data_IF_904217501625
#
_entry.id   IF_904217501625
#
_cell.length_a   1.000
_cell.length_b   1.000
_cell.length_c   1.000
_cell.angle_alpha   90.00
_cell.angle_beta   90.00
_cell.angle_gamma   90.00
#
_symmetry.space_group_name_H-M   'P 1'
#
loop_
_entity.id
_entity.type
_entity.pdbx_description
1 polymer ?
#
# COMPACT_ATOMS: atom_id res chain seq x y z
N UNK A 1 -7.27 29.14 5.78
CA UNK A 1 -6.44 28.55 5.61
C UNK A 1 -7.18 27.17 5.65
N UNK A 2 -7.31 25.81 4.26
CA UNK A 2 -8.02 24.79 4.87
C UNK A 2 -6.81 23.84 5.53
N UNK A 3 -6.88 23.36 6.06
CA UNK A 3 -5.65 22.08 6.27
C UNK A 3 -5.72 21.30 5.57
N UNK A 4 -4.71 20.60 5.21
CA UNK A 4 -4.26 19.80 4.08
C UNK A 4 -4.33 18.53 4.51
N UNK A 5 -5.50 17.48 4.13
CA UNK A 5 -5.84 16.38 4.44
C UNK A 5 -4.51 15.73 4.95
N UNK A 6 -4.63 14.69 6.13
CA UNK A 6 -3.45 14.12 6.51
C UNK A 6 -3.26 13.22 5.09
N UNK A 7 -2.01 13.07 5.04
CA UNK A 7 -1.10 12.09 4.04
C UNK A 7 -0.98 10.64 4.59
N UNK A 8 -1.12 9.47 4.02
CA UNK A 8 -0.55 8.25 4.43
C UNK A 8 0.94 8.23 4.99
N UNK A 9 1.37 8.50 4.08
CA UNK A 9 2.76 8.71 4.35
C UNK A 9 3.42 10.77 4.72
N UNK A 10 3.74 10.61 5.94
CA UNK A 10 4.37 12.37 5.84
C UNK A 10 5.05 12.98 4.96
N UNK A 11 4.79 14.14 4.11
CA UNK A 11 5.70 14.68 3.58
C UNK A 11 5.74 13.96 2.07
N UNK A 12 5.32 12.56 2.23
CA UNK A 12 5.18 11.28 0.53
C UNK A 12 4.43 12.41 -0.16
N UNK A 13 4.98 12.16 -1.67
CA UNK A 13 4.94 13.07 -2.91
C UNK A 13 3.74 11.89 -3.68
N UNK A 14 3.64 10.34 -2.67
CA UNK A 14 2.67 10.19 -3.34
C UNK A 14 1.15 10.20 -2.85
N UNK A 15 0.02 10.53 -3.34
CA UNK A 15 -1.23 10.66 -3.23
C UNK A 15 -1.96 8.66 -2.30
N UNK A 16 -2.74 9.20 -1.33
CA UNK A 16 -3.54 7.66 -1.10
C UNK A 16 -4.29 7.05 -2.11
N UNK A 17 -4.42 7.44 -3.50
CA UNK A 17 -4.77 6.72 -4.40
C UNK A 17 -3.87 5.78 -5.02
N UNK A 18 -2.67 6.80 -5.39
CA UNK A 18 -1.47 5.62 -5.93
C UNK A 18 -1.08 4.83 -5.05
N UNK A 19 -1.14 5.24 -3.94
CA UNK A 19 -0.76 4.16 -2.34
C UNK A 19 -1.67 2.63 -2.68
N UNK A 20 -2.85 3.41 -2.90
CA UNK A 20 -3.69 1.85 -2.71
C UNK A 20 -3.53 1.13 -4.29
N UNK A 21 -3.77 1.56 -4.96
CA UNK A 21 -3.18 1.63 -6.21
C UNK A 21 -2.12 0.44 -6.58
N UNK A 22 -0.81 0.68 -5.62
CA UNK A 22 -0.20 -0.23 -5.79
C UNK A 22 0.10 -1.03 -5.19
N UNK A 23 -0.61 -1.06 -3.57
CA UNK A 23 -0.92 -2.55 -2.56
C UNK A 23 -1.49 -2.96 -3.28
N UNK A 24 -2.87 -3.21 -3.89
CA UNK A 24 -4.02 -3.66 -4.06
C UNK A 24 -3.05 -4.37 -5.77
N UNK A 25 -2.50 -3.95 -6.46
CA UNK A 25 -1.87 -4.41 -7.43
C UNK A 25 -0.77 -5.86 -7.11
N UNK A 26 0.18 -5.03 -6.00
CA UNK A 26 1.24 -6.04 -5.81
C UNK A 26 0.38 -7.45 -4.94
N UNK A 27 -0.82 -7.08 -4.06
CA UNK A 27 -1.11 -8.17 -3.21
C UNK A 27 -2.33 -8.63 -3.65
N UNK A 28 -3.24 -8.21 -4.13
CA UNK A 28 -4.61 -8.77 -4.61
C UNK A 28 -4.31 -9.16 -5.91
N UNK A 29 -3.76 -8.64 -7.09
CA UNK A 29 -3.62 -8.47 -8.02
C UNK A 29 -2.80 -9.73 -8.43
N UNK A 30 -1.70 -9.63 -7.63
CA UNK A 30 0.03 -10.45 -7.46
C UNK A 30 0.98 -9.98 -8.77
N UNK A 31 0.67 -8.55 -8.83
CA UNK A 31 1.59 -8.30 -9.95
C UNK A 31 2.95 -7.33 -9.31
N UNK A 32 4.00 -8.40 -9.61
CA UNK A 32 5.17 -8.01 -8.80
C UNK A 32 5.72 -6.08 -8.96
N UNK A 33 6.54 -5.89 -8.27
CA UNK A 33 6.91 -3.87 -8.45
C UNK A 33 7.87 -4.10 -9.62
N UNK A 34 8.36 -5.27 -9.95
CA UNK A 34 9.25 -4.57 -11.47
C UNK A 34 8.55 -4.68 -12.79
N UNK A 35 7.22 -5.72 -12.85
CA UNK A 35 6.14 -5.21 -13.54
C UNK A 35 4.87 -3.90 -13.63
N UNK A 36 4.66 -3.70 -12.61
CA UNK A 36 4.26 -2.68 -12.09
C UNK A 36 5.29 -1.44 -12.56
N UNK A 37 6.45 -0.96 -12.35
CA UNK A 37 7.18 0.10 -13.10
C UNK A 37 6.75 -0.20 -14.16
N UNK A 38 7.33 -0.98 -15.02
CA UNK A 38 7.38 -1.35 -16.42
C UNK A 38 6.02 -0.49 -17.11
N UNK A 39 4.56 -1.18 -15.91
CA UNK A 39 3.68 -0.78 -16.59
C UNK A 39 3.29 1.06 -16.82
N UNK A 40 3.73 2.12 -15.23
CA UNK A 40 4.18 3.14 -15.19
C UNK A 40 4.65 3.58 -16.21
N UNK A 41 6.46 2.92 -16.25
CA UNK A 41 7.04 3.49 -17.49
C UNK A 41 6.66 3.36 -18.50
N UNK A 42 5.57 2.71 -19.31
CA UNK A 42 4.69 2.94 -20.61
C UNK A 42 3.69 4.07 -20.75
N UNK A 43 3.43 4.41 -19.80
CA UNK A 43 2.86 5.66 -19.39
C UNK A 43 3.48 7.20 -19.11
N UNK A 44 4.82 6.89 -19.36
CA UNK A 44 5.90 7.97 -19.34
C UNK A 44 6.24 8.28 -17.88
N UNK A 45 5.92 7.48 -17.07
CA UNK A 45 6.11 7.81 -15.28
C UNK A 45 7.25 6.76 -14.83
N UNK A 46 8.59 7.70 -14.73
CA UNK A 46 9.67 6.92 -14.57
C UNK A 46 9.82 6.89 -12.33
N UNK A 47 9.26 5.59 -12.12
CA UNK A 47 9.41 4.99 -10.99
C UNK A 47 10.11 4.07 -10.63
N UNK A 48 11.42 4.39 -9.46
CA UNK A 48 11.83 3.07 -9.27
C UNK A 48 11.76 2.12 -8.77
N UNK A 49 12.05 0.96 -8.41
CA UNK A 49 11.71 -0.30 -7.70
C UNK A 49 11.59 0.38 -6.18
N UNK A 50 13.04 0.79 -5.84
CA UNK A 50 13.07 1.55 -4.34
C UNK A 50 11.97 2.13 -3.73
N UNK A 51 11.50 3.31 -4.83
CA UNK A 51 10.65 4.09 -4.48
C UNK A 51 9.24 3.06 -4.00
N UNK A 52 8.84 2.15 -5.29
CA UNK A 52 7.91 1.66 -4.44
C UNK A 52 7.68 0.32 -3.49
N UNK A 53 8.89 0.09 -3.48
CA UNK A 53 9.24 -0.64 -2.22
C UNK A 53 9.25 -0.27 -0.73
N UNK A 54 9.28 1.36 -0.58
CA UNK A 54 9.44 1.99 0.33
C UNK A 54 8.25 2.69 0.39
N UNK A 55 7.46 2.98 -0.27
CA UNK A 55 5.97 3.14 -0.04
C UNK A 55 5.07 1.84 0.73
N UNK A 56 5.72 0.43 -0.23
CA UNK A 56 4.63 -0.40 0.67
C UNK A 56 5.12 -0.64 1.67
N UNK A 57 6.53 -0.28 2.21
CA UNK A 57 7.01 -0.41 3.55
C UNK A 57 6.36 0.76 4.86
N UNK A 58 5.98 1.79 4.23
CA UNK A 58 5.48 2.63 5.16
C UNK A 58 4.24 2.68 5.55
N UNK A 59 3.46 2.17 4.13
CA UNK A 59 2.06 1.52 3.94
C UNK A 59 1.73 0.35 4.92
N UNK A 60 2.82 -0.63 5.07
CA UNK A 60 2.80 -1.49 6.08
C UNK A 60 2.73 -0.95 7.49
N UNK A 61 3.87 -0.23 7.72
CA UNK A 61 4.05 -0.11 9.00
C UNK A 61 2.32 1.14 9.42
N UNK A 62 1.87 2.48 8.71
CA UNK A 62 0.70 3.01 8.90
C UNK A 62 -0.89 2.23 9.22
N UNK A 63 -0.65 0.36 8.58
CA UNK A 63 -2.09 -0.27 7.88
C UNK A 63 -1.94 -1.08 9.60
N UNK A 64 -0.47 -0.73 10.13
CA UNK A 64 -0.34 -2.02 11.35
C UNK A 64 -1.47 -1.89 12.17
N UNK A 65 -2.37 -0.85 12.87
CA UNK A 65 -3.34 -0.80 13.49
C UNK A 65 -4.45 -1.26 12.96
N UNK A 66 -4.74 -1.30 12.02
CA UNK A 66 -5.94 -2.53 11.50
C UNK A 66 -5.63 -3.73 11.62
N UNK A 67 -4.67 -3.86 10.77
CA UNK A 67 -4.16 -5.80 10.87
C UNK A 67 -4.35 -5.99 12.16
N UNK A 68 -3.93 -5.32 13.40
CA UNK A 68 -3.65 -5.62 14.77
C UNK A 68 -5.29 -6.12 15.11
N UNK A 69 -5.94 -5.03 14.92
CA UNK A 69 -7.44 -5.46 14.95
C UNK A 69 -7.91 -6.39 14.39
N UNK A 70 -8.22 -6.53 12.88
CA UNK A 70 -8.42 -8.06 12.09
C UNK A 70 -7.74 -9.22 12.78
N UNK A 71 -6.83 -9.23 13.35
CA UNK A 71 -6.28 -10.03 13.90
C UNK A 71 -7.02 -10.48 15.40
N UNK A 72 -7.12 -9.54 16.03
CA UNK A 72 -8.18 -9.88 17.32
C UNK A 72 -9.53 -10.48 16.70
N UNK A 73 -10.26 -9.33 16.13
CA UNK A 73 -11.29 -9.85 15.62
C UNK A 73 -11.46 -11.72 14.65
N UNK A 74 -10.41 -11.96 13.94
CA UNK A 74 -10.02 -13.60 13.68
C UNK A 74 -9.98 -14.31 14.56
N UNK A 75 -9.40 -14.15 15.58
CA UNK A 75 -9.01 -14.80 17.03
C UNK A 75 -10.15 -15.30 17.37
N UNK A 76 -10.92 -14.50 17.11
CA UNK A 76 -11.99 -14.53 18.44
C UNK A 76 -13.35 -15.87 17.31
N UNK A 77 -13.17 -16.40 16.46
CA UNK A 77 -13.77 -17.41 15.54
C UNK A 77 -13.55 -18.72 16.35
N UNK A 78 -14.53 -19.28 15.65
CA UNK A 78 -14.56 -21.07 16.64
C UNK A 78 -13.63 -21.50 15.15
N UNK A 79 -13.23 -20.98 14.25
CA UNK A 79 -12.31 -21.63 13.17
C UNK A 79 -11.77 -20.87 12.71
N UNK A 80 -10.49 -21.01 12.42
CA UNK A 80 -9.85 -19.90 11.89
C UNK A 80 -8.98 -20.30 10.22
N UNK A 81 -8.92 -21.93 10.61
CA UNK A 81 -8.45 -22.11 9.28
C UNK A 81 -9.31 -24.16 9.17
N UNK A 82 -10.08 -23.83 7.92
CA UNK A 82 -10.32 -25.28 7.38
C UNK A 82 -9.70 -26.48 6.87
#
# INVERSE_FOLDING_TARGET
QQAVPAHVIDKGIASPELLSHVLVSKYADHLPLYRQRLIYQRAGIELSRSTLSDWIGRCGVELEPLANALKEVVLQQQVLHA
#
